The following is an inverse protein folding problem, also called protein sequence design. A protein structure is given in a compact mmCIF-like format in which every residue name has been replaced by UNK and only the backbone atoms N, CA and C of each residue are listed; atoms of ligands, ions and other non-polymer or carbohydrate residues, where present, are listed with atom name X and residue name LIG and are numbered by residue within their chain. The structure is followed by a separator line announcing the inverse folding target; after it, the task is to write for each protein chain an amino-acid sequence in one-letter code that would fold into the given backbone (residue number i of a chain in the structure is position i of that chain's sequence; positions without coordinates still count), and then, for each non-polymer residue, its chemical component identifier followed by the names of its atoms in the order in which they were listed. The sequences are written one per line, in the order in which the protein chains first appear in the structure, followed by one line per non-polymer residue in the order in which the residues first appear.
data_IF_199524634568
#
_entry.id   IF_199524634568
#
_cell.length_a   1.000
_cell.length_b   1.000
_cell.length_c   1.000
_cell.angle_alpha   90.00
_cell.angle_beta   90.00
_cell.angle_gamma   90.00
#
_symmetry.space_group_name_H-M   'P 1'
#
loop_
_entity.id
_entity.type
_entity.pdbx_description
1 polymer ?
#
# COMPACT_ATOMS: atom_id res chain seq x y z
N UNK A 1 -27.91 10.79 27.42
CA UNK A 1 -26.79 10.24 26.22
C UNK A 1 -26.07 9.09 26.82
N UNK A 2 -26.18 7.95 26.10
CA UNK A 2 -25.60 6.64 26.31
C UNK A 2 -24.62 6.69 25.09
N UNK A 3 -22.87 6.25 26.28
CA UNK A 3 -21.71 5.71 25.52
C UNK A 3 -21.67 4.30 25.63
N UNK A 4 -21.33 3.80 24.35
CA UNK A 4 -21.04 2.73 24.19
C UNK A 4 -19.38 2.70 24.03
N UNK A 5 -18.62 2.02 24.63
CA UNK A 5 -17.30 2.05 24.45
C UNK A 5 -16.74 0.57 24.26
N UNK A 6 -15.88 0.57 22.64
CA UNK A 6 -15.49 -0.49 21.87
C UNK A 6 -14.08 -0.58 22.93
N UNK A 7 -13.85 -1.67 23.19
CA UNK A 7 -12.51 -1.93 23.56
C UNK A 7 -11.47 -2.32 22.20
N UNK A 8 -10.00 -2.47 22.64
CA UNK A 8 -9.52 -2.65 21.44
C UNK A 8 -9.63 -4.65 21.23
N UNK A 9 -9.82 -4.79 19.96
CA UNK A 9 -9.73 -5.89 19.50
C UNK A 9 -8.65 -6.79 19.70
N UNK A 10 -8.82 -7.68 19.78
CA UNK A 10 -7.21 -8.83 20.19
C UNK A 10 -6.19 -8.59 19.14
N UNK A 11 -4.88 -7.96 19.39
CA UNK A 11 -3.88 -7.81 18.47
C UNK A 11 -4.14 -6.85 18.09
N UNK A 12 -5.23 -5.65 18.72
CA UNK A 12 -4.45 -4.35 18.31
C UNK A 12 -3.97 -3.63 19.63
N UNK A 13 -3.07 -3.09 19.53
CA UNK A 13 -2.42 -2.27 20.34
C UNK A 13 -2.15 -0.40 19.96
N UNK A 14 -2.09 0.30 21.24
CA UNK A 14 -1.95 1.74 21.16
C UNK A 14 -0.54 2.09 21.34
N UNK A 15 0.00 2.83 19.88
CA UNK A 15 1.42 3.22 20.30
C UNK A 15 0.88 4.95 19.85
N UNK A 16 2.27 5.24 20.43
CA UNK A 16 2.36 6.66 20.41
C UNK A 16 2.13 7.42 21.59
N UNK A 17 2.40 8.51 21.55
CA UNK A 17 2.58 9.19 22.78
C UNK A 17 1.06 9.79 23.15
N UNK A 18 0.49 9.83 22.66
CA UNK A 18 -0.80 10.65 23.11
C UNK A 18 -1.75 9.01 23.99
N UNK A 19 -2.30 9.43 25.04
CA UNK A 19 -3.15 8.87 25.68
C UNK A 19 -4.43 8.52 25.76
N UNK A 20 -5.58 7.60 25.43
CA UNK A 20 -6.51 8.18 25.48
C UNK A 20 -7.38 8.13 26.49
N UNK A 21 -8.58 8.69 26.66
CA UNK A 21 -9.01 9.17 27.65
C UNK A 21 -10.51 9.84 26.98
N UNK A 22 -11.21 9.65 27.69
CA UNK A 22 -12.74 10.02 27.30
C UNK A 22 -13.60 11.11 28.52
N UNK A 23 -13.28 12.33 28.36
CA UNK A 23 -14.21 13.51 29.54
C UNK A 23 -15.14 13.94 28.68
N UNK A 24 -16.28 14.20 29.02
CA UNK A 24 -17.58 14.66 28.76
C UNK A 24 -17.90 16.04 29.86
N UNK A 25 -17.47 17.49 29.86
CA UNK A 25 -17.76 18.14 30.94
C UNK A 25 -19.54 18.76 30.87
N UNK A 26 -19.97 18.96 32.28
CA UNK A 26 -21.43 19.63 31.84
C UNK A 26 -22.18 18.24 31.67
N UNK A 27 -21.59 16.63 31.71
CA UNK A 27 -22.48 15.27 31.98
C UNK A 27 -21.75 14.97 32.60
N UNK A 28 -22.99 13.12 33.34
CA UNK A 28 -22.25 12.16 33.25
C UNK A 28 -22.86 11.02 32.69
N UNK A 29 -22.16 11.25 31.50
CA UNK A 29 -22.93 9.81 30.26
C UNK A 29 -22.58 8.69 31.13
N UNK A 30 -24.05 7.88 30.78
CA UNK A 30 -23.82 5.99 31.39
C UNK A 30 -22.96 5.51 30.20
N UNK A 31 -21.53 5.55 30.52
CA UNK A 31 -20.19 4.62 29.63
C UNK A 31 -21.10 2.98 29.86
N UNK A 32 -20.88 2.12 28.95
CA UNK A 32 -21.18 0.57 29.13
C UNK A 32 -19.83 0.32 27.72
N UNK A 33 -19.04 -0.45 28.77
CA UNK A 33 -18.18 -1.24 28.27
C UNK A 33 -18.71 -2.31 27.52
N UNK A 34 -18.29 -2.64 25.83
CA UNK A 34 -18.71 -3.72 24.90
C UNK A 34 -17.50 -4.56 25.72
N UNK A 35 -18.24 -6.03 26.36
CA UNK A 35 -17.35 -7.08 26.56
C UNK A 35 -17.19 -7.82 25.21
N UNK A 36 -16.16 -8.76 25.23
CA UNK A 36 -15.72 -9.89 23.55
C UNK A 36 -16.28 -10.67 23.60
N UNK A 37 -17.66 -10.75 24.90
CA UNK A 37 -18.10 -12.61 24.49
C UNK A 37 -19.50 -11.30 24.70
N UNK A 38 -19.84 -10.59 24.56
CA UNK A 38 -21.21 -9.79 24.36
C UNK A 38 -22.14 -10.14 23.07
N UNK A 39 -21.26 -10.53 22.21
CA UNK A 39 -22.43 -10.90 20.57
C UNK A 39 -23.01 -11.47 20.73
N UNK A 40 -24.20 -11.56 20.19
CA UNK A 40 -25.80 -12.24 21.02
C UNK A 40 -26.15 -12.99 19.26
N UNK A 41 -26.12 -12.36 18.44
CA UNK A 41 -26.10 -12.50 16.74
C UNK A 41 -24.96 -13.34 16.19
N UNK A 42 -25.22 -14.46 15.72
CA UNK A 42 -24.10 -15.32 14.76
C UNK A 42 -24.40 -14.39 13.64
N UNK A 43 -23.09 -13.15 13.51
CA UNK A 43 -22.60 -13.20 11.85
C UNK A 43 -21.87 -14.24 10.59
N UNK A 44 -22.46 -14.18 9.43
CA UNK A 44 -21.40 -15.20 8.76
C UNK A 44 -20.23 -14.29 8.09
N UNK A 45 -18.88 -14.75 8.11
CA UNK A 45 -18.05 -14.26 7.71
C UNK A 45 -17.93 -15.26 6.14
N UNK A 46 -17.29 -13.78 5.65
CA UNK A 46 -17.27 -13.35 3.75
C UNK A 46 -15.85 -13.32 3.41
N UNK A 47 -14.89 -13.98 4.18
CA UNK A 47 -13.50 -14.28 3.65
C UNK A 47 -13.35 -13.83 2.26
N UNK A 48 -13.92 -15.01 1.78
CA UNK A 48 -13.62 -14.98 -0.25
C UNK A 48 -13.94 -13.90 -0.53
N UNK A 49 -14.85 -12.85 -0.14
CA UNK A 49 -15.63 -11.64 -0.88
C UNK A 49 -14.20 -10.85 -0.59
N UNK A 50 -13.66 -10.89 0.23
CA UNK A 50 -12.39 -9.36 1.48
C UNK A 50 -11.27 -9.93 0.64
N UNK A 51 -10.67 -11.46 0.56
CA UNK A 51 -9.67 -11.64 -0.07
C UNK A 51 -9.97 -11.63 -1.87
N UNK A 52 -11.36 -11.86 -2.50
CA UNK A 52 -10.88 -11.28 -3.68
C UNK A 52 -11.20 -10.03 -3.98
N UNK A 53 -11.57 -8.65 -2.80
CA UNK A 53 -11.85 -7.45 -3.29
C UNK A 53 -10.15 -7.06 -2.88
N UNK A 54 -9.08 -7.35 -1.75
CA UNK A 54 -8.01 -6.71 -1.20
C UNK A 54 -7.41 -7.42 -1.46
N UNK A 55 -7.32 -8.71 -1.74
CA UNK A 55 -5.85 -9.73 -1.86
C UNK A 55 -5.63 -10.30 -0.67
N UNK A 56 -5.77 -10.07 0.72
CA UNK A 56 -5.54 -10.94 1.13
C UNK A 56 -6.58 -11.20 2.20
N UNK A 57 -6.45 -12.09 3.82
CA UNK A 57 -7.57 -12.74 3.83
C UNK A 57 -8.02 -11.52 5.30
N UNK A 58 -9.59 -11.91 5.32
CA UNK A 58 -10.15 -10.82 6.42
C UNK A 58 -9.33 -10.70 7.86
N UNK A 59 -8.51 -10.02 8.59
CA UNK A 59 -7.88 -9.80 9.59
C UNK A 59 -8.56 -10.02 10.95
N UNK A 60 -8.32 -10.97 11.42
CA UNK A 60 -8.97 -11.54 12.88
C UNK A 60 -10.00 -9.87 13.52
N UNK A 61 -8.65 -9.18 14.33
CA UNK A 61 -8.71 -7.92 14.64
C UNK A 61 -9.86 -7.47 13.75
N UNK A 62 -10.32 -7.34 12.62
CA UNK A 62 -11.02 -6.89 11.89
C UNK A 62 -12.56 -7.09 12.10
N UNK A 63 -12.27 -8.18 12.33
CA UNK A 63 -13.78 -9.50 12.64
C UNK A 63 -14.09 -9.22 13.91
N UNK A 64 -13.40 -9.10 14.85
CA UNK A 64 -13.43 -8.58 15.99
C UNK A 64 -14.06 -7.33 16.22
N UNK A 65 -13.46 -6.56 16.15
CA UNK A 65 -14.25 -4.74 16.02
C UNK A 65 -14.88 -4.94 15.72
N UNK A 66 -15.26 -5.40 14.19
CA UNK A 66 -16.47 -5.15 13.69
C UNK A 66 -18.12 -6.00 14.65
N UNK A 67 -17.80 -7.10 15.53
CA UNK A 67 -18.39 -8.22 16.69
C UNK A 67 -19.03 -7.14 17.66
N UNK A 68 -17.55 -6.58 17.96
CA UNK A 68 -17.71 -5.45 19.08
C UNK A 68 -18.50 -4.50 19.01
N UNK A 69 -18.56 -3.99 17.55
CA UNK A 69 -19.51 -2.77 17.59
C UNK A 69 -20.71 -2.82 17.06
N UNK A 70 -20.67 -4.13 16.48
CA UNK A 70 -22.59 -5.11 16.31
C UNK A 70 -22.57 -4.91 17.46
N UNK A 71 -22.42 -5.68 18.53
CA UNK A 71 -23.11 -6.10 20.18
C UNK A 71 -23.56 -4.48 20.28
N UNK A 72 -22.47 -3.72 20.85
CA UNK A 72 -23.58 -1.90 20.78
C UNK A 72 -24.88 -1.74 20.15
N UNK A 73 -24.86 -1.85 18.90
CA UNK A 73 -25.76 -1.81 18.05
C UNK A 73 -26.89 -2.65 18.83
N UNK A 74 -26.36 -4.01 18.50
CA UNK A 74 -28.15 -4.77 19.45
C UNK A 74 -28.25 -4.47 21.43
N UNK A 75 -27.28 -3.46 21.95
CA UNK A 75 -27.38 -3.08 22.99
C UNK A 75 -28.22 -1.61 22.80
N UNK A 76 -27.52 -0.73 22.18
CA UNK A 76 -28.47 0.52 22.00
C UNK A 76 -29.67 0.53 21.41
N UNK A 77 -29.76 -0.86 20.52
CA UNK A 77 -31.48 -0.81 19.75
C UNK A 77 -32.45 -1.44 20.86
N UNK A 78 -31.56 -2.05 21.90
CA UNK A 78 -33.01 -2.16 23.45
C UNK A 78 -32.87 -1.45 24.65
N UNK A 79 -32.18 -0.29 23.97
CA UNK A 79 -32.14 1.24 24.51
C UNK A 79 -33.80 1.83 24.51
N UNK A 80 -33.77 2.85 25.48
CA UNK A 80 -34.80 3.84 24.97
C UNK A 80 -34.29 4.88 24.27
N UNK A 81 -33.16 5.47 24.20
CA UNK A 81 -32.35 6.58 23.27
C UNK A 81 -32.87 6.61 22.42
N UNK A 82 -32.89 8.18 21.55
CA UNK A 82 -33.08 8.58 20.28
C UNK A 82 -31.45 8.06 19.40
N UNK A 83 -30.73 8.11 20.35
CA UNK A 83 -29.12 7.99 19.68
C UNK A 83 -28.64 8.09 20.65
N UNK A 84 -27.31 7.17 20.48
CA UNK A 84 -25.95 7.14 21.02
C UNK A 84 -24.84 7.34 20.36
N UNK A 85 -23.69 7.53 21.12
CA UNK A 85 -22.33 7.99 20.97
C UNK A 85 -21.65 5.97 21.05
N UNK A 86 -21.04 5.61 20.21
CA UNK A 86 -19.99 4.76 20.12
C UNK A 86 -18.75 4.80 19.91
N UNK A 87 -17.81 5.03 20.59
CA UNK A 87 -16.34 5.41 20.74
C UNK A 87 -15.29 4.03 21.18
N UNK A 88 -14.14 4.40 20.79
CA UNK A 88 -13.80 3.06 20.72
C UNK A 88 -11.98 3.73 22.29
N UNK A 89 -11.96 2.31 22.48
CA UNK A 89 -11.33 2.99 23.59
C UNK A 89 -9.44 3.26 23.34
N UNK A 90 -9.63 3.14 21.92
CA UNK A 90 -8.35 4.17 21.57
C UNK A 90 -8.49 5.87 21.37
N UNK A 91 -9.60 6.22 21.49
CA UNK A 91 -10.29 7.79 21.44
C UNK A 91 -9.56 8.51 22.52
N UNK A 92 -8.96 9.61 22.24
CA UNK A 92 -8.50 10.79 23.44
C UNK A 92 -10.16 11.75 22.55
N UNK A 93 -11.16 11.91 23.82
CA UNK A 93 -12.32 13.01 23.60
C UNK A 93 -12.16 14.07 25.16
N UNK A 94 -11.48 14.77 24.76
CA UNK A 94 -12.45 16.01 25.83
C UNK A 94 -13.28 17.19 25.32
N UNK A 95 -14.55 16.90 25.29
CA UNK A 95 -15.43 17.80 25.02
C UNK A 95 -16.31 18.37 25.99
N UNK A 96 -17.39 19.31 25.69
CA UNK A 96 -18.51 19.66 26.41
C UNK A 96 -19.76 19.41 26.00
N UNK A 97 -20.16 18.68 27.06
CA UNK A 97 -21.47 17.95 26.24
C UNK A 97 -22.73 18.76 25.47
N UNK A 98 -22.50 20.02 25.68
CA UNK A 98 -23.45 21.67 25.27
C UNK A 98 -23.07 21.47 23.99
N UNK A 99 -21.76 21.24 23.62
CA UNK A 99 -20.88 21.36 22.25
C UNK A 99 -21.75 20.67 21.59
N UNK A 100 -21.64 18.81 22.19
CA UNK A 100 -21.72 17.92 20.98
C UNK A 100 -23.53 17.79 20.75
N UNK A 101 -24.59 17.94 21.54
CA UNK A 101 -25.73 18.61 21.87
C UNK A 101 -26.39 19.78 20.86
N UNK A 102 -25.92 20.62 20.75
CA UNK A 102 -26.19 21.60 19.76
C UNK A 102 -25.51 21.10 18.05
N UNK A 103 -24.17 20.39 18.24
CA UNK A 103 -24.27 19.98 16.96
C UNK A 103 -25.33 18.70 16.50
N UNK A 104 -25.34 18.03 17.64
CA UNK A 104 -26.51 17.02 17.23
C UNK A 104 -27.88 17.02 16.29
N UNK A 105 -28.06 18.54 17.68
CA UNK A 105 -29.50 19.26 17.20
C UNK A 105 -29.85 19.59 15.97
N UNK A 106 -28.44 20.44 15.42
CA UNK A 106 -28.77 20.94 13.75
C UNK A 106 -28.22 20.00 12.83
N UNK A 107 -28.15 18.84 13.03
CA UNK A 107 -28.38 17.40 11.72
C UNK A 107 -29.30 17.57 11.50
N UNK A 108 -29.59 17.58 10.21
CA UNK A 108 -30.61 16.98 9.58
C UNK A 108 -31.26 16.08 9.86
N UNK A 109 -32.68 16.21 9.69
CA UNK A 109 -33.81 14.84 9.84
C UNK A 109 -33.30 13.47 9.01
N UNK A 110 -33.16 12.05 9.59
CA UNK A 110 -33.25 10.85 8.87
C UNK A 110 -31.81 10.80 8.98
N UNK A 111 -30.61 11.30 9.46
CA UNK A 111 -29.41 10.86 9.81
C UNK A 111 -29.09 9.96 9.88
N UNK A 112 -28.31 8.79 9.82
CA UNK A 112 -28.31 6.88 10.07
C UNK A 112 -26.88 7.14 11.26
N UNK A 113 -26.00 7.52 10.81
CA UNK A 113 -24.77 7.52 11.32
C UNK A 113 -24.12 9.04 11.32
N UNK A 114 -23.39 9.56 12.24
CA UNK A 114 -22.73 10.69 12.40
C UNK A 114 -21.38 10.35 12.49
N UNK A 115 -20.16 11.11 12.00
CA UNK A 115 -19.05 11.03 12.04
C UNK A 115 -18.47 12.77 12.15
N UNK A 116 -17.76 12.55 13.69
CA UNK A 116 -17.72 14.06 14.07
C UNK A 116 -15.96 14.37 13.58
N UNK A 117 -15.84 14.46 12.23
CA UNK A 117 -14.75 14.07 11.72
C UNK A 117 -14.57 14.29 9.84
N UNK A 118 -14.06 14.94 9.53
CA UNK A 118 -14.12 14.81 7.53
C UNK A 118 -12.19 14.17 7.24
N UNK A 119 -12.80 12.37 7.01
CA UNK A 119 -10.98 12.06 6.53
C UNK A 119 -11.02 12.70 5.17
N UNK A 120 -11.92 12.73 4.57
CA UNK A 120 -11.30 13.47 2.71
C UNK A 120 -10.40 14.55 2.75
N UNK A 121 -11.24 15.25 3.95
CA UNK A 121 -10.35 16.48 4.18
C UNK A 121 -8.67 16.81 4.56
N UNK A 122 -8.29 15.52 5.71
CA UNK A 122 -7.53 14.66 6.12
C UNK A 122 -6.65 14.65 4.94
N UNK A 123 -7.18 13.83 4.67
CA UNK A 123 -6.37 12.93 3.12
C UNK A 123 -6.12 13.67 2.50
N UNK A 124 -6.62 14.90 2.13
CA UNK A 124 -6.93 15.95 0.78
C UNK A 124 -4.94 16.70 1.50
N UNK A 125 -5.00 16.93 2.73
CA UNK A 125 -3.84 17.59 3.39
C UNK A 125 -2.40 16.47 3.34
N UNK A 126 -2.70 14.91 3.72
CA UNK A 126 -1.55 14.39 3.49
C UNK A 126 -1.57 13.95 1.86
N UNK A 127 -2.03 14.08 1.24
CA UNK A 127 -1.85 14.38 -0.36
C UNK A 127 -1.02 15.36 -0.64
N UNK A 128 -1.42 16.61 -0.39
CA UNK A 128 -0.97 17.83 -0.87
C UNK A 128 0.74 17.87 0.16
N UNK A 129 0.91 17.30 1.76
CA UNK A 129 2.09 17.16 1.86
C UNK A 129 3.09 15.97 1.10
N UNK A 130 2.72 15.18 1.03
CA UNK A 130 3.37 14.03 -0.09
C UNK A 130 3.63 14.77 -1.38
N UNK A 131 3.03 15.09 -2.14
CA UNK A 131 3.44 15.83 -3.62
C UNK A 131 4.07 16.87 -3.20
N UNK A 132 4.53 17.50 -2.19
CA UNK A 132 5.52 18.59 -2.21
C UNK A 132 6.76 17.89 -1.77
N UNK A 133 6.82 16.91 -0.64
CA UNK A 133 7.94 15.65 -0.60
C UNK A 133 8.77 15.28 -1.86
N UNK A 134 7.65 14.71 -2.65
CA UNK A 134 7.76 13.89 -3.64
C UNK A 134 8.38 14.79 -5.08
N UNK A 135 8.29 16.06 -4.45
CA UNK A 135 8.82 17.20 -5.67
C UNK A 135 9.67 17.44 -5.23
N UNK A 136 10.21 17.37 -4.12
CA UNK A 136 11.72 18.09 -3.43
C UNK A 136 12.92 16.49 -3.78
N UNK A 137 11.87 15.58 -3.84
CA UNK A 137 13.32 14.31 -4.13
C UNK A 137 14.09 14.56 -5.20
N UNK A 138 15.09 14.39 -5.99
CA UNK A 138 15.88 14.54 -7.12
C UNK A 138 14.91 13.78 -8.30
N UNK A 139 14.73 12.15 -7.86
CA UNK A 139 13.64 11.68 -8.47
C UNK A 139 12.22 11.42 -8.32
N UNK A 140 11.52 12.51 -8.63
CA UNK A 140 9.90 12.36 -8.18
C UNK A 140 9.27 11.08 -8.59
N UNK A 141 9.02 10.57 -7.58
CA UNK A 141 8.00 9.02 -8.35
C UNK A 141 6.90 9.51 -7.94
N UNK A 142 6.01 9.77 -9.18
CA UNK A 142 4.35 9.94 -9.17
C UNK A 142 3.71 8.51 -8.72
N UNK A 143 4.08 7.69 -9.26
CA UNK A 143 3.46 6.43 -8.53
C UNK A 143 2.99 6.27 -6.58
N UNK A 144 4.31 6.77 -6.06
CA UNK A 144 4.11 7.14 -4.44
C UNK A 144 3.30 8.57 -3.92
N UNK A 145 2.67 9.12 -4.87
CA UNK A 145 2.03 10.40 -4.48
C UNK A 145 0.52 9.50 -4.01
N UNK A 146 0.15 8.56 -4.52
CA UNK A 146 -0.99 7.77 -4.42
C UNK A 146 -0.44 7.16 -3.16
N UNK A 147 -0.81 6.87 -1.90
CA UNK A 147 -0.41 6.17 -1.14
C UNK A 147 -1.46 4.97 -0.86
N UNK A 148 -2.08 4.07 -2.41
CA UNK A 148 -3.16 3.42 -1.63
C UNK A 148 -2.76 2.37 -0.71
N UNK A 149 -3.96 2.60 0.72
CA UNK A 149 -4.36 1.82 1.33
C UNK A 149 -5.20 0.65 0.84
N UNK A 150 -5.12 -0.60 1.21
CA UNK A 150 -6.02 -1.64 0.81
C UNK A 150 -7.08 -1.35 1.99
N UNK A 151 -7.72 -0.52 1.99
CA UNK A 151 -9.43 0.02 2.79
C UNK A 151 -10.04 0.44 1.44
N UNK A 152 -11.54 0.58 1.34
CA UNK A 152 -12.47 0.83 0.32
C UNK A 152 -12.52 1.91 -0.11
N UNK A 153 -11.75 3.19 0.30
CA UNK A 153 -11.63 4.02 -0.39
C UNK A 153 -10.14 4.31 -0.66
N UNK A 154 -9.18 3.23 -0.41
CA UNK A 154 -7.98 3.43 -0.64
C UNK A 154 -7.00 4.34 0.66
N UNK A 155 -7.79 4.57 1.75
CA UNK A 155 -7.30 4.71 2.81
C UNK A 155 -8.68 4.52 4.30
N UNK A 156 -7.90 4.58 5.31
CA UNK A 156 -8.76 4.12 6.42
C UNK A 156 -9.94 5.46 6.58
N UNK A 157 -11.07 5.02 6.79
CA UNK A 157 -11.84 5.78 7.13
C UNK A 157 -11.89 6.05 9.24
N UNK A 158 -11.98 4.61 9.52
CA UNK A 158 -12.15 4.89 10.78
C UNK A 158 -13.06 4.83 11.60
N UNK A 159 -13.31 3.65 12.47
CA UNK A 159 -14.56 3.29 13.12
C UNK A 159 -14.30 4.17 14.70
N UNK A 160 -13.43 5.13 14.75
CA UNK A 160 -13.09 5.25 16.76
C UNK A 160 -13.94 6.26 17.18
N UNK A 161 -14.88 6.78 16.23
CA UNK A 161 -15.73 7.62 17.18
C UNK A 161 -17.10 7.73 15.98
N UNK A 162 -18.16 7.47 15.91
CA UNK A 162 -19.39 7.80 15.72
C UNK A 162 -20.82 8.02 16.21
N UNK A 163 -21.55 8.53 16.04
CA UNK A 163 -22.87 9.00 16.02
C UNK A 163 -23.85 7.84 15.78
N UNK A 164 -24.79 7.19 16.32
CA UNK A 164 -25.70 6.61 15.82
C UNK A 164 -27.15 6.93 16.46
N UNK A 165 -28.08 6.98 15.16
CA UNK A 165 -29.84 6.85 15.22
C UNK A 165 -30.01 5.80 15.57
N UNK A 166 -32.00 6.31 16.30
CA UNK A 166 -32.74 5.04 16.28
C UNK A 166 -33.32 4.53 14.98
N UNK A 167 -33.22 4.97 14.03
CA UNK A 167 -33.44 4.25 12.64
C UNK A 167 -32.22 3.74 11.51
N UNK A 168 -31.16 4.19 12.31
CA UNK A 168 -29.83 4.30 11.40
C UNK A 168 -29.58 2.74 12.37
N UNK A 169 -29.23 2.41 13.54
CA UNK A 169 -29.16 0.95 14.28
C UNK A 169 -29.75 0.36 13.95
N UNK A 170 -31.27 0.47 13.21
CA UNK A 170 -31.72 -0.50 12.47
C UNK A 170 -31.43 -1.07 11.20
N UNK A 171 -30.57 -0.33 10.61
CA UNK A 171 -30.19 -0.60 8.75
C UNK A 171 -29.07 -1.12 9.22
N UNK A 172 -28.51 -0.98 10.51
CA UNK A 172 -27.24 -1.65 10.87
C UNK A 172 -26.81 -2.89 11.03
N UNK A 173 -28.45 -3.31 11.65
CA UNK A 173 -28.97 -4.86 12.45
C UNK A 173 -29.10 -5.17 11.73
N UNK A 174 -29.46 -4.89 10.05
CA UNK A 174 -29.94 -6.10 9.19
C UNK A 174 -28.49 -6.38 8.57
N UNK A 175 -27.11 -5.99 8.80
CA UNK A 175 -26.28 -7.34 8.32
C UNK A 175 -26.08 -8.44 8.88
N UNK A 176 -25.80 -9.23 7.84
CA UNK A 176 -26.17 -10.75 8.49
C UNK A 176 -24.23 -11.10 7.99
N UNK A 177 -23.67 -10.35 7.33
CA UNK A 177 -22.56 -10.89 7.01
C UNK A 177 -21.38 -9.85 6.99
N UNK A 178 -20.20 -10.12 7.73
CA UNK A 178 -19.16 -9.34 7.78
C UNK A 178 -17.93 -9.65 6.54
N UNK A 179 -17.89 -9.05 5.75
CA UNK A 179 -16.72 -9.12 4.70
C UNK A 179 -15.58 -8.16 4.41
N UNK A 180 -16.32 -7.26 5.50
CA UNK A 180 -14.54 -6.40 5.86
C UNK A 180 -14.75 -5.12 6.92
N UNK A 181 -14.09 -4.41 6.96
CA UNK A 181 -14.24 -3.48 8.26
C UNK A 181 -15.53 -2.57 8.54
N UNK A 182 -15.74 -2.46 9.72
CA UNK A 182 -16.88 -1.52 10.05
C UNK A 182 -17.40 -0.26 9.60
N UNK A 183 -15.81 0.35 9.62
CA UNK A 183 -15.95 1.67 8.89
C UNK A 183 -16.19 1.70 7.22
N UNK A 184 -15.73 0.48 6.81
CA UNK A 184 -15.45 0.40 5.57
C UNK A 184 -17.00 0.01 4.94
N UNK A 185 -17.75 -0.95 6.05
CA UNK A 185 -19.22 -1.08 5.91
C UNK A 185 -20.06 -0.33 5.86
N UNK A 186 -19.76 0.61 7.04
CA UNK A 186 -20.67 2.24 6.97
C UNK A 186 -20.97 3.00 5.58
N UNK A 187 -19.16 3.42 5.35
CA UNK A 187 -19.14 3.70 4.36
C UNK A 187 -19.67 3.61 2.53
N UNK A 188 -19.64 1.90 3.22
CA UNK A 188 -20.39 1.31 1.46
C UNK A 188 -21.68 1.30 1.44
N UNK A 189 -22.26 1.00 3.03
CA UNK A 189 -23.53 1.49 2.70
C UNK A 189 -24.27 2.80 2.45
N UNK A 190 -23.52 3.77 3.04
CA UNK A 190 -23.96 4.92 2.67
C UNK A 190 -23.54 5.29 1.21
N UNK A 191 -22.34 4.57 0.51
CA UNK A 191 -22.69 4.68 -1.22
C UNK A 191 -23.75 4.06 -1.75
N UNK A 192 -24.25 3.33 -1.06
CA UNK A 192 -25.42 2.32 -2.17
C UNK A 192 -26.35 3.32 -1.71
N UNK A 193 -26.70 3.77 -0.83
CA UNK A 193 -28.02 4.35 -0.17
C UNK A 193 -29.01 3.88 0.50
N UNK A 194 -28.17 2.99 1.23
CA UNK A 194 -29.02 2.05 2.16
C UNK A 194 -28.74 2.53 3.98
N UNK A 195 -27.75 3.63 3.96
CA UNK A 195 -27.35 4.17 5.05
C UNK A 195 -27.24 5.65 4.74
N UNK A 196 -28.02 6.62 5.52
CA UNK A 196 -27.35 8.14 5.81
C UNK A 196 -26.40 8.90 6.75
N UNK A 197 -25.18 7.91 6.26
CA UNK A 197 -24.17 8.72 7.02
C UNK A 197 -23.66 9.99 6.15
N UNK A 198 -23.54 10.92 7.80
CA UNK A 198 -23.04 12.29 7.28
C UNK A 198 -21.84 12.71 7.95
N UNK A 199 -21.18 13.51 8.17
CA UNK A 199 -20.04 13.61 8.67
C UNK A 199 -19.20 15.41 8.90
N UNK A 200 -19.07 15.83 9.67
CA UNK A 200 -18.18 17.45 9.53
C UNK A 200 -16.93 17.84 10.49
N UNK A 201 -16.37 18.35 10.32
CA UNK A 201 -15.64 19.09 11.31
C UNK A 201 -16.08 19.70 12.69
N UNK A 202 -15.55 19.52 13.97
CA UNK A 202 -15.76 20.01 14.61
C UNK A 202 -14.83 20.17 15.74
N UNK A 203 -14.77 21.65 16.46
CA UNK A 203 -13.62 22.03 17.71
C UNK A 203 -13.65 21.01 18.59
N UNK A 204 -14.30 20.32 18.99
CA UNK A 204 -14.41 19.34 19.86
C UNK A 204 -13.86 17.82 19.85
N UNK A 205 -13.33 17.66 18.67
CA UNK A 205 -12.92 16.44 18.15
C UNK A 205 -11.91 16.70 17.65
N UNK A 206 -10.29 16.09 17.82
CA UNK A 206 -9.52 15.97 16.19
C UNK A 206 -8.93 14.83 15.72
N UNK A 207 -9.16 14.01 14.69
CA UNK A 207 -9.28 12.91 14.41
C UNK A 207 -6.77 12.87 13.95
N UNK A 208 -6.72 13.66 13.27
CA UNK A 208 -5.20 13.90 13.25
C UNK A 208 -4.33 13.88 14.61
N UNK A 209 -5.07 14.24 15.96
CA UNK A 209 -4.08 13.88 17.30
C UNK A 209 -5.24 12.91 18.19
N UNK A 210 -5.36 11.80 17.48
CA UNK A 210 -5.72 10.55 18.29
C UNK A 210 -4.50 9.43 18.21
N UNK A 211 -4.71 8.78 19.76
CA UNK A 211 -3.83 7.11 19.35
C UNK A 211 -4.01 6.68 18.43
N UNK A 212 -2.20 6.05 17.71
CA UNK A 212 -2.50 5.45 17.02
C UNK A 212 -2.82 3.84 16.88
N UNK A 213 -3.99 3.21 16.70
CA UNK A 213 -4.09 2.02 16.44
C UNK A 213 -3.47 0.86 15.75
N UNK A 214 -2.51 0.06 15.89
CA UNK A 214 -2.13 -0.76 15.56
C UNK A 214 -2.43 -2.69 14.99
N UNK A 215 -2.82 -2.62 14.14
CA UNK A 215 -3.43 -4.30 14.45
C UNK A 215 -2.53 -5.24 13.81
N UNK A 216 -1.71 -6.05 14.44
CA UNK A 216 -0.31 -6.53 14.17
C UNK A 216 -0.84 -7.88 13.09
N UNK A 217 -2.55 -8.23 13.14
CA UNK A 217 -2.16 -9.34 12.36
C UNK A 217 -3.13 -9.00 10.86
N UNK A 218 -3.21 -7.90 10.86
CA UNK A 218 -3.52 -7.65 9.70
C UNK A 218 -2.48 -7.18 8.67
N UNK A 219 -1.77 -6.51 9.66
CA UNK A 219 -0.08 -6.30 8.86
C UNK A 219 0.50 -7.07 8.93
N UNK A 220 0.75 -8.67 9.28
CA UNK A 220 1.14 -9.74 8.98
C UNK A 220 0.27 -10.63 8.07
N UNK A 221 -0.86 -10.40 7.98
CA UNK A 221 -1.85 -10.97 6.74
C UNK A 221 -1.63 -10.55 5.68
N UNK A 222 -1.40 -8.69 5.25
CA UNK A 222 -0.96 -8.11 4.34
C UNK A 222 0.31 -9.04 3.58
N UNK A 223 1.28 -8.55 4.57
CA UNK A 223 2.92 -9.14 4.24
C UNK A 223 3.18 -10.79 3.77
N UNK A 224 2.22 -11.97 4.62
CA UNK A 224 2.11 -13.21 3.91
C UNK A 224 1.59 -12.87 2.69
N UNK A 225 -0.02 -12.12 2.45
CA UNK A 225 -0.56 -12.03 0.55
C UNK A 225 0.85 -11.52 -0.29
N UNK A 226 1.93 -10.61 0.34
CA UNK A 226 2.67 -9.90 -0.47
C UNK A 226 3.62 -11.01 -0.93
N UNK A 227 4.12 -11.57 0.03
CA UNK A 227 5.62 -12.73 0.29
C UNK A 227 4.98 -14.14 -0.64
N UNK A 228 3.85 -14.45 -0.91
CA UNK A 228 3.29 -15.61 -1.22
C UNK A 228 2.71 -15.04 -2.83
N UNK A 229 3.05 -14.03 -3.28
CA UNK A 229 2.66 -13.70 -4.37
C UNK A 229 3.58 -14.66 -5.51
N UNK A 230 2.82 -15.27 -6.29
CA UNK A 230 3.37 -15.89 -7.69
C UNK A 230 3.79 -15.42 -8.34
N UNK A 231 4.02 -14.15 -9.10
CA UNK A 231 4.37 -14.13 -10.26
C UNK A 231 4.71 -14.21 -11.28
N UNK A 232 5.81 -15.85 -10.91
CA UNK A 232 7.10 -16.65 -11.55
C UNK A 232 6.29 -17.74 -11.44
N UNK A 233 6.18 -18.58 -12.76
CA UNK A 233 6.34 -20.09 -12.85
C UNK A 233 7.44 -20.42 -12.44
N UNK A 234 8.26 -21.29 -12.18
CA UNK A 234 9.23 -22.26 -12.10
C UNK A 234 9.90 -21.80 -13.52
N UNK A 235 8.96 -22.44 -14.85
CA UNK A 235 9.93 -22.15 -16.07
C UNK A 235 10.17 -20.47 -16.24
N UNK A 236 9.29 -19.68 -15.96
CA UNK A 236 9.08 -17.90 -16.28
C UNK A 236 10.48 -17.74 -15.46
N UNK A 237 10.88 -18.71 -14.46
CA UNK A 237 11.64 -17.85 -13.83
C UNK A 237 13.34 -18.32 -14.34
N UNK A 238 12.99 -19.82 -14.67
CA UNK A 238 14.12 -19.96 -15.49
C UNK A 238 14.62 -19.24 -16.89
N UNK A 239 13.96 -19.37 -17.80
CA UNK A 239 13.39 -18.23 -18.97
C UNK A 239 14.45 -16.55 -18.70
N UNK A 240 13.77 -16.12 -17.51
CA UNK A 240 14.41 -15.05 -16.92
C UNK A 240 16.19 -15.15 -17.05
N UNK A 241 16.38 -16.48 -16.22
CA UNK A 241 17.69 -16.63 -15.74
C UNK A 241 18.37 -16.56 -16.84
N UNK A 242 17.98 -17.64 -17.58
CA UNK A 242 18.93 -18.04 -19.04
C UNK A 242 18.95 -16.12 -19.73
N UNK A 243 17.86 -15.45 -20.18
CA UNK A 243 18.11 -14.42 -20.42
C UNK A 243 19.29 -13.53 -19.78
N UNK A 244 18.86 -13.32 -18.72
CA UNK A 244 20.27 -12.99 -18.06
C UNK A 244 21.46 -12.86 -18.48
N UNK A 245 21.18 -14.42 -17.96
CA UNK A 245 23.03 -15.11 -18.14
C UNK A 245 23.80 -14.47 -19.80
N UNK A 246 22.50 -15.20 -21.05
CA UNK A 246 22.93 -14.65 -22.38
C UNK A 246 23.42 -12.96 -22.52
N UNK A 247 22.78 -12.40 -21.73
CA UNK A 247 23.13 -10.97 -21.87
C UNK A 247 23.94 -10.39 -21.10
N UNK A 248 24.18 -11.26 -19.70
CA UNK A 248 25.72 -10.39 -18.98
C UNK A 248 27.23 -11.55 -19.76
N UNK A 249 27.38 -12.72 -20.64
CA UNK A 249 28.05 -12.91 -21.10
C UNK A 249 28.42 -12.41 -22.89
N UNK A 250 27.33 -11.99 -23.37
CA UNK A 250 27.66 -11.03 -24.44
C UNK A 250 28.31 -9.21 -23.81
N UNK A 251 27.51 -9.12 -23.11
CA UNK A 251 28.24 -7.65 -22.08
C UNK A 251 29.63 -8.00 -22.15
N UNK A 252 30.26 -8.87 -21.24
CA UNK A 252 31.36 -9.49 -20.86
C UNK A 252 32.42 -9.75 -22.08
N UNK A 253 32.04 -10.07 -23.22
CA UNK A 253 32.72 -10.47 -24.20
C UNK A 253 33.25 -9.13 -24.67
N UNK A 254 32.43 -7.95 -25.30
CA UNK A 254 32.78 -6.50 -25.72
C UNK A 254 33.51 -5.77 -24.08
N UNK A 255 33.14 -6.10 -23.29
CA UNK A 255 33.82 -5.55 -22.10
C UNK A 255 32.62 -4.19 -21.63
N UNK A 256 31.64 -4.59 -21.42
CA UNK A 256 30.26 -3.75 -21.05
C UNK A 256 29.79 -3.99 -19.96
N UNK A 257 29.79 -3.05 -19.13
CA UNK A 257 29.12 -3.42 -17.48
C UNK A 257 27.42 -2.77 -18.04
N UNK A 258 26.59 -3.84 -17.39
CA UNK A 258 25.04 -4.21 -17.36
C UNK A 258 24.82 -3.91 -16.10
N UNK A 259 24.45 -2.77 -15.16
CA UNK A 259 23.74 -2.34 -13.82
C UNK A 259 22.71 -2.57 -13.60
N UNK A 260 22.44 -2.90 -12.62
CA UNK A 260 21.11 -3.31 -11.64
C UNK A 260 20.35 -1.79 -12.00
N UNK A 261 18.54 -1.92 -12.22
CA UNK A 261 18.21 -0.57 -11.81
C UNK A 261 16.97 -0.84 -11.61
N UNK A 262 16.29 0.54 -11.09
CA UNK A 262 14.78 0.59 -10.65
C UNK A 262 14.30 -0.43 -9.48
N UNK A 263 13.58 -1.54 -10.08
CA UNK A 263 12.75 -2.15 -8.91
C UNK A 263 13.85 -3.34 -8.95
N UNK A 264 14.32 -3.88 -9.92
CA UNK A 264 15.89 -4.73 -10.41
C UNK A 264 16.48 -4.59 -8.99
N UNK A 265 17.14 -3.41 -8.95
CA UNK A 265 18.29 -3.11 -7.97
C UNK A 265 17.60 -2.94 -6.48
N UNK A 266 16.67 -2.28 -6.37
CA UNK A 266 16.32 -2.42 -4.78
C UNK A 266 15.88 -3.64 -4.36
N UNK A 267 15.18 -4.44 -5.24
CA UNK A 267 15.49 -5.96 -5.01
C UNK A 267 16.49 -6.44 -4.22
N UNK A 268 17.36 -6.33 -5.08
CA UNK A 268 18.60 -6.87 -4.98
C UNK A 268 19.08 -6.80 -3.74
N UNK A 269 18.85 -5.10 -3.42
CA UNK A 269 19.52 -4.74 -1.75
C UNK A 269 18.15 -5.36 -1.11
N UNK A 270 17.14 -5.14 -1.09
CA UNK A 270 16.72 -5.52 0.21
C UNK A 270 15.80 -6.98 0.32
N UNK A 271 16.05 -7.77 -0.86
CA UNK A 271 16.10 -9.19 -0.85
C UNK A 271 16.34 -10.18 -1.39
N UNK A 272 17.91 -9.79 -1.78
CA UNK A 272 18.72 -10.86 -2.47
C UNK A 272 18.63 -10.99 -3.88
N UNK A 273 17.37 -10.46 -4.22
CA UNK A 273 17.17 -11.52 -5.84
C UNK A 273 15.82 -10.38 -6.09
N UNK A 274 14.93 -10.67 -7.42
CA UNK A 274 13.83 -10.67 -7.47
C UNK A 274 13.12 -9.93 -6.55
N UNK A 275 11.87 -9.17 -6.43
CA UNK A 275 10.85 -9.21 -5.53
C UNK A 275 10.13 -10.04 -5.64
N UNK A 276 9.41 -11.16 -4.19
CA UNK A 276 8.24 -11.91 -5.11
C UNK A 276 6.98 -11.40 -5.36
N UNK A 277 6.70 -10.33 -5.39
CA UNK A 277 5.45 -9.37 -6.39
C UNK A 277 5.81 -8.91 -7.38
N UNK A 278 7.35 -8.93 -7.66
CA UNK A 278 7.45 -8.24 -8.98
C UNK A 278 7.74 -9.07 -10.27
N UNK A 279 7.71 -8.72 -11.36
CA UNK A 279 7.15 -9.62 -12.37
C UNK A 279 8.09 -8.99 -14.10
N UNK A 280 8.72 -8.63 -13.79
CA UNK A 280 10.14 -7.59 -14.21
C UNK A 280 11.48 -7.72 -14.25
N UNK A 281 12.25 -7.01 -15.06
CA UNK A 281 14.05 -7.19 -14.43
C UNK A 281 14.46 -6.02 -15.14
N UNK A 282 14.63 -5.13 -14.53
CA UNK A 282 15.35 -3.68 -14.92
C UNK A 282 16.84 -3.63 -15.10
N UNK A 283 17.58 -3.63 -16.21
CA UNK A 283 18.79 -3.10 -16.20
C UNK A 283 19.17 -1.92 -17.15
N UNK A 284 20.36 -1.63 -17.14
CA UNK A 284 21.28 -0.21 -16.96
C UNK A 284 22.38 -0.10 -18.41
N UNK A 285 22.37 0.80 -19.37
CA UNK A 285 23.71 0.81 -19.82
C UNK A 285 24.01 1.59 -20.25
N UNK A 286 25.60 1.74 -20.46
CA UNK A 286 26.00 3.61 -20.97
C UNK A 286 25.46 3.18 -22.37
N UNK A 287 25.05 4.55 -23.03
CA UNK A 287 24.49 4.75 -24.16
C UNK A 287 25.38 4.90 -25.47
N UNK A 288 26.76 4.86 -24.85
CA UNK A 288 27.91 4.85 -25.98
C UNK A 288 28.02 3.55 -26.56
N UNK A 289 27.83 2.06 -25.69
CA UNK A 289 27.85 1.03 -25.65
C UNK A 289 26.82 0.42 -26.30
N UNK A 290 25.69 1.08 -26.21
CA UNK A 290 24.58 0.25 -26.68
C UNK A 290 24.58 -0.04 -27.64
N UNK A 291 24.85 0.24 -29.31
CA UNK A 291 25.25 -0.34 -30.27
C UNK A 291 25.69 -1.56 -30.38
N UNK A 292 26.94 -1.21 -29.70
CA UNK A 292 28.15 -2.38 -29.78
C UNK A 292 27.47 -4.19 -28.77
N UNK A 293 26.53 -3.65 -28.16
CA UNK A 293 25.83 -4.55 -26.93
C UNK A 293 24.75 -5.21 -27.54
N UNK A 294 23.84 -4.83 -28.84
CA UNK A 294 22.84 -4.73 -29.51
C UNK A 294 23.29 -6.20 -30.83
N UNK A 295 24.42 -5.42 -31.21
CA UNK A 295 25.24 -6.30 -32.48
C UNK A 295 25.64 -7.51 -31.82
N UNK A 296 26.46 -7.58 -30.84
CA UNK A 296 26.88 -8.99 -30.02
C UNK A 296 25.85 -9.58 -29.17
N UNK A 297 24.37 -8.75 -28.94
CA UNK A 297 23.26 -9.75 -28.69
C UNK A 297 22.53 -10.49 -30.00
N UNK A 298 22.54 -9.73 -31.44
CA UNK A 298 21.82 -10.17 -32.08
C UNK A 298 23.01 -11.25 -32.77
N UNK A 299 24.06 -11.14 -32.88
CA UNK A 299 25.05 -12.26 -33.40
C UNK A 299 25.13 -13.33 -32.52
N UNK A 300 25.15 -13.39 -31.31
CA UNK A 300 25.56 -14.35 -30.42
C UNK A 300 24.62 -14.93 -29.24
N UNK A 301 23.75 -14.40 -29.52
CA UNK A 301 22.64 -15.05 -28.98
C UNK A 301 21.07 -15.36 -29.11
N UNK A 302 20.19 -16.37 -28.84
CA UNK A 302 19.28 -16.07 -29.46
C UNK A 302 17.84 -15.26 -28.73
N UNK A 303 18.48 -13.95 -28.51
CA UNK A 303 17.39 -13.32 -27.95
C UNK A 303 16.73 -12.25 -29.09
N UNK A 304 15.70 -12.25 -29.15
CA UNK A 304 15.13 -10.46 -29.40
C UNK A 304 15.34 -9.43 -28.96
N UNK A 305 15.32 -8.71 -29.59
CA UNK A 305 15.31 -7.05 -28.56
C UNK A 305 14.49 -6.05 -29.79
N UNK A 306 13.75 -4.63 -29.05
CA UNK A 306 12.85 -3.91 -29.61
C UNK A 306 13.02 -2.76 -29.11
N UNK A 307 12.83 -1.97 -30.11
CA UNK A 307 12.97 -0.44 -29.06
C UNK A 307 11.23 -0.22 -28.47
N UNK A 308 11.52 0.44 -27.40
CA UNK A 308 9.77 0.95 -26.63
C UNK A 308 10.07 1.92 -26.19
N UNK A 309 9.05 2.97 -26.15
CA UNK A 309 8.45 4.39 -25.70
C UNK A 309 8.01 4.34 -24.20
N UNK A 310 8.89 5.01 -23.09
CA UNK A 310 8.21 5.41 -21.83
C UNK A 310 7.01 6.30 -22.17
N UNK A 311 5.65 5.99 -22.31
CA UNK A 311 4.41 7.02 -22.62
C UNK A 311 4.89 8.21 -21.40
N UNK A 312 5.55 8.36 -20.24
CA UNK A 312 5.60 9.27 -19.13
C UNK A 312 6.65 10.49 -19.03
N UNK A 313 8.13 9.94 -20.50
CA UNK A 313 8.76 10.47 -20.46
C UNK A 313 9.07 11.29 -22.24
N UNK A 314 8.53 9.65 -22.92
CA UNK A 314 8.60 10.50 -24.21
C UNK A 314 10.28 9.73 -24.70
N UNK A 315 10.94 9.07 -23.45
CA UNK A 315 11.92 8.18 -23.57
C UNK A 315 12.44 6.77 -24.12
N UNK A 316 13.31 6.55 -24.63
CA UNK A 316 13.40 5.28 -25.35
C UNK A 316 14.27 4.49 -24.28
N UNK A 317 13.64 3.03 -24.26
CA UNK A 317 14.20 1.61 -23.71
C UNK A 317 14.15 0.23 -24.57
N UNK A 318 14.82 -0.68 -24.39
CA UNK A 318 14.79 -1.90 -25.20
C UNK A 318 14.14 -2.67 -24.71
N UNK A 319 13.82 -3.95 -25.06
CA UNK A 319 13.20 -5.02 -24.44
C UNK A 319 13.89 -6.26 -24.88
N UNK A 320 14.48 -7.17 -23.91
CA UNK A 320 14.70 -8.38 -24.40
C UNK A 320 14.04 -9.73 -24.16
N UNK A 321 13.90 -10.16 -24.80
CA UNK A 321 12.98 -11.51 -24.55
C UNK A 321 13.76 -12.85 -25.66
N UNK A 322 12.85 -14.08 -25.10
CA UNK A 322 13.03 -15.28 -25.85
C UNK A 322 12.13 -15.37 -26.52
N UNK A 323 12.04 -16.50 -28.12
CA UNK A 323 10.72 -16.67 -29.41
C UNK A 323 9.71 -17.58 -28.36
N UNK A 324 10.32 -18.43 -28.00
CA UNK A 324 9.73 -19.61 -26.79
C UNK A 324 9.04 -19.06 -25.41
N UNK A 325 9.39 -18.04 -25.21
CA UNK A 325 8.60 -17.19 -24.06
C UNK A 325 7.15 -17.25 -24.05
N UNK A 326 6.30 -16.97 -23.13
CA UNK A 326 4.72 -16.60 -23.30
C UNK A 326 4.61 -15.38 -24.24
N UNK A 327 3.55 -15.62 -25.12
CA UNK A 327 2.79 -14.45 -25.57
C UNK A 327 2.41 -14.01 -24.67
N UNK A 328 2.43 -12.12 -25.42
CA UNK A 328 1.72 -11.09 -24.09
C UNK A 328 0.35 -10.34 -25.04
N UNK A 329 -1.12 -10.46 -24.88
CA UNK A 329 -1.62 -10.17 -26.06
C UNK A 329 -1.30 -8.82 -26.13
N UNK A 330 -1.51 -8.53 -27.52
CA UNK A 330 -1.62 -7.22 -28.35
C UNK A 330 -0.07 -6.19 -27.58
N UNK A 331 0.99 -6.97 -27.64
CA UNK A 331 2.61 -7.05 -27.64
C UNK A 331 3.03 -7.95 -28.39
N UNK A 332 4.48 -7.40 -28.84
CA UNK A 332 5.33 -8.54 -30.08
C UNK A 332 6.16 -8.77 -29.19
N UNK A 333 6.20 -8.28 -27.72
CA UNK A 333 7.41 -8.98 -27.29
C UNK A 333 6.94 -10.01 -26.33
N UNK A 334 7.48 -11.55 -25.92
CA UNK A 334 6.78 -12.78 -25.27
C UNK A 334 7.50 -12.27 -23.49
N UNK A 335 7.11 -12.81 -22.98
CA UNK A 335 6.89 -12.88 -20.71
C UNK A 335 7.87 -13.97 -20.77
N UNK A 336 9.21 -14.30 -20.30
CA UNK A 336 9.95 -13.04 -19.49
C UNK A 336 10.53 -11.92 -20.17
N UNK A 337 10.48 -10.94 -20.02
CA UNK A 337 11.80 -9.90 -20.73
C UNK A 337 12.62 -9.25 -19.52
N UNK A 338 13.78 -8.37 -20.23
CA UNK A 338 14.52 -7.94 -19.59
C UNK A 338 13.91 -6.11 -20.44
N UNK A 339 14.15 -5.43 -19.27
CA UNK A 339 14.20 -3.72 -19.88
C UNK A 339 15.69 -3.49 -20.12
N UNK A 340 15.81 -2.64 -20.93
CA UNK A 340 17.54 -2.32 -20.70
C UNK A 340 17.44 -0.99 -21.31
N UNK A 341 17.77 0.01 -19.84
CA UNK A 341 17.42 1.78 -19.83
C UNK A 341 18.60 2.30 -20.06
N UNK A 342 18.85 3.38 -20.85
CA UNK A 342 20.23 3.96 -20.94
C UNK A 342 20.67 5.21 -20.40
N UNK A 343 21.95 4.85 -19.99
CA UNK A 343 22.06 6.52 -19.04
C UNK A 343 23.26 7.12 -19.85
N UNK A 344 23.89 8.24 -18.97
CA UNK A 344 25.25 8.80 -19.79
C UNK A 344 25.94 9.58 -18.05
N UNK A 345 27.00 9.70 -18.29
CA UNK A 345 27.58 10.04 -17.48
C UNK A 345 27.44 11.43 -17.50
N UNK A 346 27.47 12.56 -16.24
CA UNK A 346 27.20 14.08 -16.28
C UNK A 346 27.53 14.17 -15.10
N UNK A 347 29.33 14.88 -15.17
CA UNK A 347 29.81 14.65 -13.59
C UNK A 347 30.22 13.28 -13.05
N UNK A 348 29.74 13.69 -12.27
CA UNK A 348 30.11 12.35 -10.84
C UNK A 348 28.18 11.80 -11.35
N UNK A 349 27.83 11.81 -11.85
CA UNK A 349 25.78 11.10 -11.84
C UNK A 349 26.14 10.36 -12.94
N UNK A 350 25.07 9.11 -12.74
CA UNK A 350 24.66 8.40 -13.64
C UNK A 350 23.16 9.07 -14.22
N UNK A 351 22.73 9.62 -15.42
CA UNK A 351 21.84 10.10 -15.95
C UNK A 351 20.96 9.47 -17.05
N UNK A 352 20.03 8.82 -16.61
CA UNK A 352 19.23 7.30 -16.87
C UNK A 352 18.27 8.87 -18.23
N UNK A 353 17.99 8.39 -19.93
CA UNK A 353 17.25 8.84 -20.83
C UNK A 353 16.27 9.40 -20.41
N UNK A 354 15.42 8.52 -19.37
CA UNK A 354 13.85 9.17 -18.90
C UNK A 354 14.40 10.29 -17.91
N UNK A 355 14.85 10.31 -16.89
CA UNK A 355 15.65 11.70 -16.35
C UNK A 355 15.69 11.16 -14.90
N UNK A 356 16.00 9.77 -14.77
CA UNK A 356 16.33 9.39 -13.14
C UNK A 356 17.68 9.88 -13.17
N UNK A 357 18.29 10.41 -12.21
CA UNK A 357 19.42 10.79 -11.82
C UNK A 357 19.94 9.67 -10.57
N UNK A 358 20.89 8.81 -10.71
CA UNK A 358 21.78 8.42 -9.49
C UNK A 358 22.59 8.84 -9.29
N UNK A 359 22.47 9.84 -8.45
CA UNK A 359 23.64 10.81 -7.77
C UNK A 359 24.74 10.27 -7.00
N UNK A 360 25.89 11.08 -7.78
CA UNK A 360 27.29 10.49 -7.06
C UNK A 360 27.96 9.14 -7.64
N UNK A 361 26.85 8.15 -8.46
CA UNK A 361 26.97 7.13 -8.82
C UNK A 361 28.32 7.09 -9.63
N UNK A 362 28.72 7.68 -10.49
CA UNK A 362 29.68 7.42 -11.36
C UNK A 362 31.22 7.82 -10.45
N UNK A 363 31.13 8.38 -9.24
CA UNK A 363 32.70 8.69 -8.43
C UNK A 363 32.93 7.54 -8.43
N UNK A 364 32.32 6.76 -7.94
CA UNK A 364 33.29 5.30 -7.73
C UNK A 364 32.88 3.99 -8.68
N UNK A 365 33.73 3.05 -8.75
CA UNK A 365 33.86 1.45 -9.77
C UNK A 365 32.39 0.83 -9.57
N UNK A 366 31.90 0.35 -10.14
CA UNK A 366 30.87 -0.32 -10.18
C UNK A 366 31.26 -1.85 -9.39
N UNK A 367 30.18 -2.20 -8.28
CA UNK A 367 30.20 -3.26 -7.78
C UNK A 367 30.06 -4.31 -8.45
N UNK A 368 30.57 -6.05 -8.15
CA UNK A 368 30.46 -7.14 -8.89
C UNK A 368 28.98 -7.98 -8.40
N UNK A 369 27.72 -8.18 -9.01
CA UNK A 369 26.74 -8.95 -8.02
C UNK A 369 26.59 -9.99 -8.77
N UNK A 370 26.06 -10.62 -8.12
CA UNK A 370 25.37 -12.11 -8.86
C UNK A 370 23.55 -11.66 -8.38
N UNK A 371 23.17 -11.71 -9.64
CA UNK A 371 21.66 -11.65 -9.90
C UNK A 371 21.15 -12.61 -10.40
N UNK A 372 20.17 -13.18 -10.08
CA UNK A 372 19.66 -14.44 -10.96
C UNK A 372 20.70 -14.97 -11.35
N UNK A 373 21.66 -15.66 -10.74
CA UNK A 373 22.77 -16.59 -11.64
C UNK A 373 23.34 -15.61 -12.56
N UNK A 374 23.20 -14.57 -13.15
CA UNK A 374 24.23 -14.02 -13.92
C UNK A 374 25.42 -12.60 -12.94
N UNK A 375 26.38 -12.69 -13.86
CA UNK A 375 27.40 -12.03 -13.57
C UNK A 375 26.52 -10.42 -13.90
N UNK A 376 26.34 -9.68 -13.00
CA UNK A 376 26.51 -8.16 -13.64
C UNK A 376 26.86 -6.69 -12.65
N UNK A 377 26.79 -5.74 -12.68
CA UNK A 377 27.16 -4.48 -11.73
C UNK A 377 26.14 -4.10 -10.85
N UNK A 378 26.47 -3.27 -10.55
CA UNK A 378 25.73 -2.34 -9.01
C UNK A 378 26.41 -1.31 -8.90
N UNK A 379 25.82 0.08 -8.45
CA UNK A 379 26.11 1.25 -8.32
C UNK A 379 26.95 1.41 -6.83
N UNK A 380 27.96 1.67 -6.74
CA UNK A 380 28.72 1.33 -5.50
C UNK A 380 27.74 2.37 -3.85
N UNK A 381 27.27 3.39 -4.23
CA UNK A 381 26.27 4.33 -3.28
C UNK A 381 24.99 3.91 -3.36
N UNK A 382 24.64 2.77 -3.74
CA UNK A 382 23.47 2.26 -3.75
C UNK A 382 22.52 2.39 -2.78
N UNK A 383 22.73 2.53 -1.39
CA UNK A 383 21.74 3.18 -0.53
C UNK A 383 21.34 4.50 -1.04
N UNK A 384 22.09 5.24 -1.38
CA UNK A 384 22.03 7.02 -1.51
C UNK A 384 21.23 7.10 -3.09
N UNK A 385 21.64 6.34 -3.90
CA UNK A 385 20.32 5.88 -5.53
C UNK A 385 19.23 5.50 -4.84
N UNK A 386 18.89 4.82 -3.81
CA UNK A 386 17.85 4.28 -3.91
C UNK A 386 16.70 5.29 -2.89
N UNK A 387 17.47 5.92 -2.30
CA UNK A 387 17.05 7.07 -1.57
C UNK A 387 16.79 8.42 -2.27
N UNK A 388 17.58 8.38 -3.16
CA UNK A 388 16.93 9.70 -4.27
C UNK A 388 15.77 9.10 -4.65
N UNK A 389 14.91 8.00 -5.29
CA UNK A 389 14.36 7.67 -5.59
C UNK A 389 13.21 7.25 -4.79
N UNK A 390 12.64 6.20 -3.92
CA UNK A 390 11.84 5.74 -2.97
C UNK A 390 12.18 6.57 -1.96
N UNK A 391 10.55 7.32 -1.56
CA UNK A 391 10.80 7.44 -0.06
C UNK A 391 10.42 6.75 0.65
N UNK A 392 9.94 5.28 0.33
CA UNK A 392 9.42 4.93 1.84
C UNK A 392 10.01 3.65 1.62
N UNK A 393 11.36 3.21 0.68
CA UNK A 393 11.56 1.92 0.43
C UNK A 393 12.16 1.00 1.65
N UNK A 394 12.41 1.82 2.67
CA UNK A 394 13.38 1.55 4.03
C UNK A 394 12.06 1.06 5.07
N UNK A 395 11.06 1.53 4.59
CA UNK A 395 9.82 1.56 6.08
C UNK A 395 8.67 1.15 5.18
N UNK A 396 8.51 0.31 4.31
CA UNK A 396 7.10 -0.34 3.81
C UNK A 396 7.47 -0.56 2.34
N UNK A 397 6.89 -1.89 2.33
CA UNK A 397 7.00 -2.42 0.79
C UNK A 397 5.36 -1.92 0.06
N UNK A 398 5.51 -2.07 -1.08
CA UNK A 398 4.30 -1.29 -1.77
C UNK A 398 4.05 -2.29 -3.21
N UNK A 399 3.64 -2.61 -3.30
CA UNK A 399 2.99 -3.65 -4.43
C UNK A 399 1.95 -2.65 -5.40
N UNK A 400 2.00 -2.61 -6.87
CA UNK A 400 1.55 -2.26 -7.72
C UNK A 400 0.36 -3.35 -8.46
N UNK A 401 -0.83 -2.85 -9.23
CA UNK A 401 -2.00 -3.87 -9.44
C UNK A 401 -1.38 -4.02 -10.58
N UNK A 402 -0.54 -3.69 -11.49
CA UNK A 402 0.09 -3.66 -12.66
C UNK A 402 0.96 -5.21 -13.12
N UNK A 403 0.69 -6.08 -13.64
CA UNK A 403 1.42 -7.27 -14.10
C UNK A 403 2.16 -7.04 -15.66
N UNK A 404 3.47 -7.22 -15.48
CA UNK A 404 4.74 -7.11 -16.46
C UNK A 404 3.90 -8.02 -17.78
N UNK A 405 3.80 -9.41 -17.25
CA UNK A 405 3.74 -10.84 -17.45
C UNK A 405 2.57 -10.80 -18.48
N UNK A 406 1.51 -9.73 -18.36
CA UNK A 406 0.63 -9.46 -19.40
C UNK A 406 0.50 -8.29 -19.72
N UNK A 407 1.21 -7.44 -19.12
CA UNK A 407 1.20 -5.39 -19.78
C UNK A 407 -0.09 -4.84 -19.37
N UNK A 408 -1.06 -5.37 -18.26
CA UNK A 408 -2.31 -4.76 -17.75
C UNK A 408 -2.15 -4.98 -16.34
N UNK A 409 -3.59 -4.02 -15.83
CA UNK A 409 -3.81 -3.72 -14.29
C UNK A 409 -4.85 -5.11 -13.94
N UNK A 410 -4.00 -5.89 -13.29
CA UNK A 410 -4.84 -7.04 -12.83
C UNK A 410 -4.99 -7.72 -11.00
N UNK A 411 -3.79 -6.65 -10.75
CA UNK A 411 -3.26 -6.94 -9.18
C UNK A 411 -4.17 -6.57 -8.13
N UNK A 412 -3.64 -6.91 -7.07
CA UNK A 412 -3.90 -5.90 -5.67
C UNK A 412 -3.44 -4.91 -5.34
N UNK A 413 -3.14 -3.76 -5.00
CA UNK A 413 -2.28 -2.83 -5.07
C UNK A 413 -2.50 -3.03 -3.21
N UNK A 414 -1.27 -3.28 -2.48
CA UNK A 414 -0.74 -3.75 -1.32
C UNK A 414 0.50 -2.55 -0.49
N UNK A 415 0.24 -2.32 0.66
CA UNK A 415 1.45 -1.61 1.30
C UNK A 415 1.04 -2.24 2.96
N UNK A 416 2.45 -2.67 3.41
CA UNK A 416 2.88 -2.96 4.91
C UNK A 416 3.93 -2.28 5.02
N UNK A 417 4.13 -2.02 6.24
CA UNK A 417 5.08 -1.60 6.86
C UNK A 417 6.44 -2.24 7.45
N UNK A 418 7.47 -2.02 6.71
CA UNK A 418 8.67 -3.03 7.35
C UNK A 418 9.70 -2.16 7.90
N UNK A 419 10.75 -3.06 8.40
CA UNK A 419 11.89 -2.56 9.11
C UNK A 419 12.83 -3.32 8.33
N UNK A 420 14.52 -2.40 8.22
CA UNK A 420 15.73 -2.74 6.94
C UNK A 420 16.65 -2.46 8.21
N UNK A 421 18.12 -3.26 7.73
CA UNK A 421 19.15 -3.49 8.63
C UNK A 421 19.50 -1.97 7.77
N UNK A 422 21.45 -1.64 8.13
CA UNK A 422 22.05 -0.76 7.84
C UNK A 422 22.54 -0.99 6.68
N UNK A 423 22.21 -1.90 6.19
CA UNK A 423 23.00 -2.36 4.50
C UNK A 423 21.20 -2.60 3.68
N UNK A 424 20.49 -2.21 4.53
CA UNK A 424 19.33 -1.95 3.57
C UNK A 424 18.49 -3.22 3.04
N UNK A 425 18.73 -4.44 4.08
CA UNK A 425 18.11 -5.90 3.77
C UNK A 425 16.84 -5.64 4.85
N UNK A 426 15.86 -6.01 4.21
CA UNK A 426 14.70 -6.33 5.03
C UNK A 426 14.84 -7.07 6.18
N UNK A 427 14.40 -6.81 7.47
CA UNK A 427 13.99 -7.53 8.73
C UNK A 427 13.00 -7.52 8.45
N UNK A 428 12.81 -9.20 8.70
CA UNK A 428 11.48 -9.63 8.71
C UNK A 428 10.64 -9.84 10.01
N UNK A 429 9.58 -9.42 9.94
CA UNK A 429 9.33 -9.33 11.51
C UNK A 429 8.31 -10.51 12.01
#
# INVERSE_FOLDING_TARGET
MIIYRIPLANNQEISGPVQPAVTLQGAHPAITDIAHDAVRTPLKMDKIWHKGRYGFELPQSDTENFLLHYAAWELFAASGEDWCMIVEASVRLEADYADILERISALKDGWDVYFPFDRMKIREAERTYTTHHNNSLLNPNRKEIYDFLPFLLGYCWGSSIYFLSRQGVGKLLAIQEIKQRVDDEIVSMSYRKQLQACFDEVNWFDYNHQPKVVAADRNRDILHAIMDSKRWTADSKDQIRTILQWMSEAAKQIGVDLILQGGTHLGYIRHGGIMPWDDDVDLGIEEQHLEAFLAAIATHTPLRTKIHLEAATDSTFYKLWLDDGTPIDEHTHNFPFVDLWMYTRVGDDLVFRNGIVCPNSGKYPFQDVCFENAALKMTANSLEVLDSRYRTWRTGIRVYNYYHSREKNQGFALRVSISVDENGRMILP
#
